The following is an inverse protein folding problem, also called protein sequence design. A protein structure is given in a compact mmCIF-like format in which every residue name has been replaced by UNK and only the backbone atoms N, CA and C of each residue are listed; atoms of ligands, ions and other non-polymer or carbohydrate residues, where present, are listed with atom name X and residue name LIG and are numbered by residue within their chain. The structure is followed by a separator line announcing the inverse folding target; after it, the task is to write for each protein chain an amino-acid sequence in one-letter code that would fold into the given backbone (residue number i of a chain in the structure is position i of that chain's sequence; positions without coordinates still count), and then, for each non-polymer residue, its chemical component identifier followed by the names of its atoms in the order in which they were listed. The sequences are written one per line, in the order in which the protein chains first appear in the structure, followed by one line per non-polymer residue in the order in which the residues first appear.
data_IF_788473324409
#
_entry.id   IF_788473324409
#
_cell.length_a   1.000
_cell.length_b   1.000
_cell.length_c   1.000
_cell.angle_alpha   90.00
_cell.angle_beta   90.00
_cell.angle_gamma   90.00
#
_symmetry.space_group_name_H-M   'P 1'
#
loop_
_entity.id
_entity.type
_entity.pdbx_description
1 polymer ?
#
# COMPACT_ATOMS: atom_id res chain seq x y z
N UNK A 1 -10.66 5.15 6.93
CA UNK A 1 -10.00 3.94 7.81
C UNK A 1 -11.05 2.76 8.53
N UNK A 2 -11.37 2.14 8.93
CA UNK A 2 -11.99 1.23 9.41
C UNK A 2 -11.07 1.03 10.66
N UNK A 3 -11.02 0.80 12.52
CA UNK A 3 -10.84 0.48 12.99
C UNK A 3 -9.34 -0.37 12.86
N UNK A 4 -9.91 -2.04 12.10
CA UNK A 4 -8.96 -2.97 12.19
C UNK A 4 -7.46 -2.21 10.55
N UNK A 5 -7.88 -1.32 10.22
CA UNK A 5 -7.00 -1.00 9.08
C UNK A 5 -5.66 -0.88 9.56
N UNK A 6 -4.56 -0.90 8.86
CA UNK A 6 -3.10 -0.59 8.89
C UNK A 6 -2.99 0.22 8.10
N UNK A 7 -2.63 1.34 8.60
CA UNK A 7 -1.85 2.46 7.85
C UNK A 7 0.05 2.96 7.93
N UNK A 8 0.30 2.42 6.47
CA UNK A 8 1.46 2.97 5.76
C UNK A 8 1.88 3.62 5.27
N UNK A 9 3.09 4.12 5.95
CA UNK A 9 3.59 5.60 5.41
C UNK A 9 5.11 5.62 5.03
N UNK A 10 5.60 6.67 4.08
CA UNK A 10 6.45 6.45 3.92
C UNK A 10 7.74 7.79 4.81
N UNK A 11 8.86 7.94 4.30
CA UNK A 11 9.78 8.45 5.28
C UNK A 11 9.25 9.84 5.47
N UNK A 12 8.58 10.61 4.71
CA UNK A 12 8.17 11.90 4.52
C UNK A 12 7.12 12.34 5.43
N UNK A 13 6.68 11.47 6.16
CA UNK A 13 5.63 11.55 7.69
C UNK A 13 5.98 11.65 9.12
N UNK A 14 7.01 10.28 9.06
CA UNK A 14 7.19 10.41 11.01
C UNK A 14 7.68 11.99 11.28
N UNK A 15 6.30 12.36 12.10
CA UNK A 15 6.44 13.21 13.46
C UNK A 15 6.02 13.34 14.46
N UNK A 16 6.55 13.59 15.48
CA UNK A 16 5.38 13.52 16.99
C UNK A 16 3.88 13.92 16.55
N UNK A 17 3.68 15.42 15.98
CA UNK A 17 2.29 15.08 15.77
C UNK A 17 1.38 14.05 14.87
N UNK A 18 1.34 13.74 14.07
CA UNK A 18 1.18 12.74 13.04
C UNK A 18 1.30 11.85 13.95
N UNK A 19 2.33 11.18 14.54
CA UNK A 19 1.99 9.68 15.69
C UNK A 19 1.30 9.85 16.56
N UNK A 20 1.01 11.11 17.63
CA UNK A 20 0.34 11.20 18.56
C UNK A 20 -1.20 11.58 17.90
N UNK A 21 -1.39 11.94 16.80
CA UNK A 21 -3.14 12.17 16.09
C UNK A 21 -3.39 10.84 16.09
N UNK A 22 -2.37 9.68 15.23
CA UNK A 22 -2.96 8.64 15.06
C UNK A 22 -3.47 7.62 16.42
N UNK A 23 -2.41 7.92 17.19
CA UNK A 23 -2.48 7.03 18.61
C UNK A 23 -3.67 7.45 19.25
N UNK A 24 -4.12 8.95 19.26
CA UNK A 24 -5.49 9.58 19.80
C UNK A 24 -6.46 8.95 18.92
N UNK A 25 -6.69 8.83 17.72
CA UNK A 25 -7.43 8.28 17.09
C UNK A 25 -7.74 6.89 16.58
N UNK A 26 -6.61 5.80 17.94
CA UNK A 26 -6.64 4.65 17.89
C UNK A 26 -6.18 4.09 16.55
N UNK A 27 -6.07 4.37 15.77
CA UNK A 27 -5.62 4.36 14.37
C UNK A 27 -4.21 3.02 14.51
N UNK A 28 -4.00 1.74 13.67
CA UNK A 28 -2.95 1.32 13.89
C UNK A 28 -1.82 1.75 12.50
N UNK A 29 -0.27 2.04 12.67
CA UNK A 29 0.33 2.30 12.43
C UNK A 29 1.48 2.18 11.57
N UNK A 30 2.15 1.77 10.35
CA UNK A 30 3.43 1.49 10.46
C UNK A 30 3.93 2.46 9.55
N UNK A 31 5.44 3.41 9.93
CA UNK A 31 6.14 4.51 8.92
C UNK A 31 7.23 4.40 9.11
N UNK A 32 7.78 4.66 7.80
CA UNK A 32 9.45 4.35 7.37
C UNK A 32 9.95 5.52 7.68
N UNK A 33 11.10 5.54 9.40
CA UNK A 33 11.55 6.88 9.13
C UNK A 33 13.07 7.34 8.46
N UNK A 34 13.07 8.69 8.37
CA UNK A 34 14.46 9.06 8.33
C UNK A 34 15.45 9.30 9.05
N UNK A 35 16.62 9.73 8.93
CA UNK A 35 17.35 10.52 9.78
C UNK A 35 16.91 11.16 10.16
N UNK A 36 16.51 12.29 9.96
CA UNK A 36 16.18 13.75 10.63
C UNK A 36 14.70 13.13 11.35
N UNK A 37 14.25 11.94 11.57
CA UNK A 37 12.67 11.49 12.09
C UNK A 37 12.63 11.70 13.82
N UNK A 38 13.58 11.12 14.17
CA UNK A 38 13.58 10.59 15.76
C UNK A 38 15.05 10.49 16.06
N UNK A 39 15.62 11.00 17.06
CA UNK A 39 17.17 10.52 17.87
C UNK A 39 17.23 8.79 17.49
N UNK A 40 16.04 8.04 18.08
CA UNK A 40 16.15 6.40 17.80
C UNK A 40 16.23 6.14 16.55
N UNK A 41 15.81 6.39 15.65
CA UNK A 41 16.08 6.35 14.19
C UNK A 41 17.11 5.94 14.05
N UNK A 42 17.75 7.74 13.94
CA UNK A 42 18.81 7.55 13.41
C UNK A 42 20.18 7.14 13.92
N UNK A 43 20.15 6.42 15.33
CA UNK A 43 20.67 5.60 15.96
C UNK A 43 20.89 4.24 15.10
N UNK A 44 19.53 3.73 15.20
CA UNK A 44 19.66 2.07 14.46
C UNK A 44 19.59 2.24 13.02
N UNK A 45 19.62 3.53 12.08
CA UNK A 45 20.30 3.46 10.86
C UNK A 45 21.27 3.24 10.87
N UNK A 46 22.33 3.78 11.75
CA UNK A 46 23.44 3.69 11.99
C UNK A 46 24.17 1.97 12.60
N UNK A 47 23.21 1.02 12.30
CA UNK A 47 23.62 -0.17 13.11
C UNK A 47 23.59 -0.23 14.38
N UNK A 48 23.39 1.46 15.50
CA UNK A 48 23.19 1.29 16.98
C UNK A 48 22.42 0.32 18.07
N UNK A 49 22.74 -0.34 18.96
CA UNK A 49 21.70 -0.54 19.70
C UNK A 49 20.37 -1.58 18.82
N UNK A 50 19.52 -1.70 19.96
CA UNK A 50 18.70 -3.02 19.29
C UNK A 50 17.95 -2.96 17.98
N UNK A 51 17.64 -4.08 17.59
CA UNK A 51 16.76 -3.89 16.23
C UNK A 51 15.21 -3.73 16.50
N UNK A 52 15.31 -3.79 17.48
CA UNK A 52 13.81 -3.35 18.31
C UNK A 52 13.82 -3.13 20.09
N UNK A 53 13.07 -1.73 19.63
CA UNK A 53 12.63 -1.19 20.96
C UNK A 53 11.57 -0.35 21.12
N UNK A 54 10.92 -0.58 22.22
CA UNK A 54 9.75 0.32 22.34
C UNK A 54 9.86 1.09 23.97
N UNK A 55 9.19 2.45 23.56
CA UNK A 55 10.15 3.58 23.91
C UNK A 55 8.77 4.39 24.35
N UNK A 56 8.72 5.58 25.30
CA UNK A 56 7.83 6.23 25.24
C UNK A 56 8.39 7.66 24.54
N UNK A 57 7.97 8.51 23.84
CA UNK A 57 8.04 9.25 23.17
C UNK A 57 7.76 10.63 23.68
N UNK A 58 8.64 11.52 24.31
CA UNK A 58 7.90 13.06 24.74
C UNK A 58 7.87 13.84 23.63
N UNK A 59 6.97 15.00 23.62
CA UNK A 59 6.76 15.58 22.82
C UNK A 59 8.22 16.95 23.50
N UNK A 60 8.79 17.57 22.18
CA UNK A 60 9.57 18.47 22.62
C UNK A 60 9.22 19.92 23.18
N UNK A 61 9.59 20.68 24.25
CA UNK A 61 8.87 21.82 24.87
C UNK A 61 8.63 22.74 23.84
N UNK A 62 9.38 23.12 22.92
CA UNK A 62 9.40 24.41 21.62
C UNK A 62 7.99 23.68 20.89
N UNK A 63 7.27 22.68 21.01
CA UNK A 63 5.63 22.18 20.06
C UNK A 63 4.77 22.39 21.15
N UNK A 64 4.65 22.20 22.68
CA UNK A 64 3.94 22.39 23.37
C UNK A 64 2.51 23.52 23.11
N UNK A 65 2.45 24.36 22.64
CA UNK A 65 1.66 25.06 22.21
C UNK A 65 0.87 24.20 20.61
N UNK A 66 1.92 23.89 19.96
CA UNK A 66 1.17 22.99 18.67
C UNK A 66 0.44 21.75 19.35
N UNK A 67 0.86 21.24 20.31
CA UNK A 67 -0.24 19.75 21.30
C UNK A 67 -1.21 20.12 22.09
N UNK A 68 -1.17 21.36 22.26
CA UNK A 68 -1.78 21.78 23.33
C UNK A 68 -3.39 22.51 21.97
N UNK A 69 -2.79 23.10 21.18
CA UNK A 69 -4.02 23.30 20.20
C UNK A 69 -4.83 22.20 19.74
N UNK A 70 -4.09 20.99 19.17
CA UNK A 70 -4.92 20.02 19.14
C UNK A 70 -5.18 19.15 19.81
N UNK A 71 -5.20 19.40 20.94
CA UNK A 71 -5.67 18.19 22.20
C UNK A 71 -4.87 17.00 22.26
N UNK A 72 -3.60 17.15 21.94
CA UNK A 72 -2.95 15.53 21.33
C UNK A 72 -2.10 15.38 23.07
N UNK A 73 -2.03 14.41 23.26
CA UNK A 73 -0.66 13.72 24.31
C UNK A 73 0.37 14.05 24.38
N UNK A 74 1.27 14.53 25.18
CA UNK A 74 2.45 15.19 25.69
C UNK A 74 3.66 13.86 25.52
N UNK A 75 3.10 12.49 25.79
CA UNK A 75 3.73 11.69 25.79
C UNK A 75 2.51 10.34 24.89
N UNK A 76 3.48 9.41 24.03
CA UNK A 76 2.85 8.27 23.51
C UNK A 76 3.74 6.70 23.12
N UNK A 77 3.71 5.83 23.98
CA UNK A 77 4.29 4.94 23.31
C UNK A 77 4.60 4.26 22.03
N UNK A 78 5.44 4.35 21.57
CA UNK A 78 5.72 3.36 20.09
C UNK A 78 7.10 2.37 20.18
N UNK A 79 7.09 1.79 19.13
CA UNK A 79 8.47 0.62 19.05
C UNK A 79 8.84 1.09 17.67
N UNK A 80 10.13 0.92 17.75
CA UNK A 80 10.80 1.33 16.43
C UNK A 80 11.81 -0.07 15.81
N UNK A 81 11.29 -0.18 14.88
CA UNK A 81 11.67 -1.87 14.36
C UNK A 81 13.21 -1.66 13.22
N UNK A 82 14.20 -1.82 13.56
CA UNK A 82 15.45 -1.84 11.99
C UNK A 82 14.94 -3.47 11.48
N UNK A 83 15.07 -2.83 9.61
CA UNK A 83 14.60 -4.06 9.36
C UNK A 83 16.24 -4.01 8.38
N UNK A 84 16.72 -5.28 8.02
CA UNK A 84 17.48 -5.14 7.09
C UNK A 84 17.18 -5.30 5.51
N UNK A 85 17.50 -4.68 4.50
CA UNK A 85 17.38 -4.81 3.09
C UNK A 85 18.44 -6.08 2.51
N UNK A 86 17.90 -6.26 1.40
CA UNK A 86 19.15 -7.09 0.63
C UNK A 86 19.81 -6.47 0.18
N UNK A 87 19.81 -5.20 0.11
CA UNK A 87 21.08 -4.67 -0.40
C UNK A 87 22.56 -4.65 0.87
N UNK A 88 21.80 -4.83 1.99
CA UNK A 88 22.66 -4.84 3.55
C UNK A 88 22.51 -3.47 4.18
N UNK A 89 21.43 -2.80 3.36
CA UNK A 89 21.18 -1.23 4.20
C UNK A 89 19.89 -1.51 5.42
N UNK A 90 19.60 -0.55 6.21
CA UNK A 90 18.85 -0.48 6.82
C UNK A 90 17.84 0.49 7.11
N UNK A 91 16.36 -0.32 6.72
CA UNK A 91 15.74 1.05 7.34
C UNK A 91 15.06 0.84 8.70
N UNK A 92 14.64 1.77 9.13
CA UNK A 92 13.65 1.33 10.59
C UNK A 92 12.38 2.48 10.17
N UNK A 93 11.75 1.48 11.03
CA UNK A 93 10.07 1.98 11.09
C UNK A 93 9.63 2.58 12.53
N UNK A 94 8.85 3.11 12.68
CA UNK A 94 8.09 3.68 14.26
C UNK A 94 6.72 3.26 14.19
N UNK A 95 6.06 2.30 14.76
CA UNK A 95 4.75 1.64 14.72
C UNK A 95 4.07 2.08 16.66
N UNK A 96 2.62 1.25 16.50
CA UNK A 96 2.08 1.27 17.54
C UNK A 96 1.62 0.32 18.01
N UNK A 97 2.13 -0.37 17.43
CA UNK A 97 1.99 -2.20 17.13
C UNK A 97 3.16 -3.11 18.07
N UNK A 98 2.31 -2.54 19.55
CA UNK A 98 3.74 -3.03 20.37
C UNK A 98 3.54 -4.24 20.87
N UNK A 99 2.66 -5.17 20.46
CA UNK A 99 2.89 -6.52 20.89
C UNK A 99 3.85 -7.38 20.12
N UNK A 100 4.82 -7.90 20.67
CA UNK A 100 6.15 -8.52 20.11
C UNK A 100 5.53 -10.04 19.93
N UNK A 101 4.73 -10.26 20.05
CA UNK A 101 3.61 -11.68 19.73
C UNK A 101 3.35 -11.95 18.96
N UNK A 102 2.27 -10.90 18.62
CA UNK A 102 1.08 -10.41 17.70
C UNK A 102 1.79 -10.24 16.34
N UNK A 103 2.94 -9.28 16.72
CA UNK A 103 4.04 -8.78 15.53
C UNK A 103 5.29 -8.56 15.84
N UNK A 104 5.82 -10.10 15.46
CA UNK A 104 7.60 -10.30 15.20
C UNK A 104 8.18 -9.30 14.66
N UNK A 105 9.06 -8.98 14.70
CA UNK A 105 10.23 -8.05 14.05
C UNK A 105 10.41 -8.72 13.19
N UNK A 106 10.44 -9.57 12.70
CA UNK A 106 10.89 -10.16 11.82
C UNK A 106 9.84 -9.86 10.13
N UNK A 107 8.27 -9.81 10.78
CA UNK A 107 7.56 -9.87 10.15
C UNK A 107 7.15 -8.36 9.38
N UNK A 108 7.83 -7.57 10.18
CA UNK A 108 7.69 -5.49 9.45
C UNK A 108 8.33 -5.32 8.65
N UNK A 109 9.03 -6.35 7.87
CA UNK A 109 9.28 -5.88 6.53
C UNK A 109 8.22 -6.52 5.34
N UNK A 110 8.05 -7.52 5.90
CA UNK A 110 6.64 -7.52 4.61
C UNK A 110 5.71 -6.91 4.94
N UNK A 111 4.83 -6.37 6.06
CA UNK A 111 4.23 -5.80 6.34
C UNK A 111 4.70 -4.11 5.89
N UNK A 112 5.73 -4.00 5.83
CA UNK A 112 6.17 -2.34 4.69
C UNK A 112 6.59 -2.41 3.59
N UNK A 113 6.62 -3.97 3.34
CA UNK A 113 6.73 -4.25 1.56
C UNK A 113 5.52 -3.76 0.93
N UNK A 114 4.39 -4.16 1.84
CA UNK A 114 3.12 -3.72 1.12
C UNK A 114 2.69 -2.46 0.56
N UNK A 115 3.76 -0.72 1.32
CA UNK A 115 3.53 0.04 0.58
C UNK A 115 3.67 0.20 -0.95
N UNK A 116 4.86 -0.56 -1.45
CA UNK A 116 4.99 -0.99 -2.55
C UNK A 116 3.76 -1.22 -3.68
N UNK A 117 2.65 -1.60 -3.14
CA UNK A 117 1.48 -1.92 -3.70
C UNK A 117 0.98 -0.63 -4.33
N UNK A 118 0.99 0.97 -3.80
CA UNK A 118 0.92 2.11 -3.87
C UNK A 118 1.71 2.46 -5.30
N UNK A 119 2.75 2.47 -5.56
CA UNK A 119 3.69 2.37 -6.74
C UNK A 119 3.36 1.83 -7.74
N UNK A 120 3.40 0.42 -7.39
CA UNK A 120 2.79 -0.44 -8.82
C UNK A 120 0.93 -0.18 -8.71
N UNK A 121 0.45 0.22 -8.32
CA UNK A 121 -0.68 1.13 -8.59
C UNK A 121 -0.67 2.08 -9.52
N UNK A 122 -0.10 3.15 -9.15
CA UNK A 122 0.12 3.92 -10.05
C UNK A 122 1.13 4.13 -11.34
N UNK A 123 1.56 3.16 -11.49
CA UNK A 123 2.00 2.62 -12.54
C UNK A 123 1.16 1.94 -13.34
N UNK A 124 0.40 1.04 -13.28
CA UNK A 124 -0.78 0.80 -13.85
C UNK A 124 -1.36 1.65 -14.44
N UNK A 125 -2.30 2.57 -13.61
CA UNK A 125 -3.01 3.74 -13.79
C UNK A 125 -2.43 4.62 -14.85
N UNK A 126 -1.37 4.97 -14.43
CA UNK A 126 -0.59 6.15 -15.75
C UNK A 126 -0.29 4.73 -17.39
N UNK A 127 0.38 4.10 -16.58
CA UNK A 127 1.18 2.69 -17.90
C UNK A 127 0.03 2.45 -18.73
N UNK A 128 -0.60 1.70 -18.02
CA UNK A 128 -2.06 1.19 -18.69
C UNK A 128 -3.48 1.61 -18.68
N UNK A 129 -3.87 2.52 -17.91
CA UNK A 129 -5.10 3.04 -18.35
C UNK A 129 -4.87 4.43 -18.92
N UNK A 130 -3.87 4.83 -19.37
CA UNK A 130 -3.17 6.12 -19.73
C UNK A 130 -3.96 7.56 -19.09
N UNK A 131 -3.62 7.57 -17.39
CA UNK A 131 -4.76 8.81 -16.92
C UNK A 131 -4.21 10.26 -17.32
N UNK A 132 -3.08 10.37 -17.62
CA UNK A 132 -2.80 11.21 -18.12
C UNK A 132 -3.87 12.02 -19.40
N UNK A 133 -3.98 10.98 -20.06
CA UNK A 133 -4.71 11.49 -21.47
C UNK A 133 -5.90 11.90 -21.44
N UNK A 134 -6.37 12.76 -20.72
CA UNK A 134 -7.92 13.50 -20.42
C UNK A 134 -8.78 13.42 -21.85
N UNK A 135 -9.55 13.02 -22.14
CA UNK A 135 -10.90 12.99 -22.88
C UNK A 135 -11.09 14.73 -23.33
N UNK A 136 -11.31 15.41 -22.00
CA UNK A 136 -11.51 16.84 -22.27
C UNK A 136 -10.18 18.16 -21.34
N UNK A 137 -10.81 19.22 -21.67
CA UNK A 137 -10.07 20.11 -20.48
C UNK A 137 -10.95 20.73 -19.45
N UNK A 138 -12.05 20.02 -19.67
CA UNK A 138 -12.64 20.78 -18.25
C UNK A 138 -12.28 19.93 -16.56
N UNK A 139 -12.61 20.61 -15.92
CA UNK A 139 -12.61 20.46 -14.47
C UNK A 139 -13.39 18.60 -14.35
N UNK A 140 -14.45 19.08 -15.30
CA UNK A 140 -15.79 17.98 -14.70
C UNK A 140 -15.28 16.87 -15.76
N UNK A 141 -14.60 16.64 -17.33
CA UNK A 141 -13.95 15.91 -18.01
C UNK A 141 -13.03 15.04 -17.07
N UNK A 142 -12.05 15.82 -17.01
CA UNK A 142 -11.10 15.58 -15.83
C UNK A 142 -11.44 14.66 -14.67
N UNK A 143 -12.49 14.90 -13.36
CA UNK A 143 -12.71 13.87 -12.62
C UNK A 143 -13.96 12.76 -13.61
N UNK A 144 -14.45 13.13 -14.46
CA UNK A 144 -15.03 11.95 -15.01
C UNK A 144 -13.87 10.60 -15.12
N UNK A 145 -12.86 11.28 -16.53
CA UNK A 145 -12.20 9.85 -16.33
C UNK A 145 -10.98 9.68 -15.68
N UNK A 146 -10.84 10.64 -14.20
CA UNK A 146 -10.22 10.11 -13.34
C UNK A 146 -11.10 9.03 -12.34
N UNK A 147 -12.36 9.35 -12.10
CA UNK A 147 -13.07 8.29 -11.54
C UNK A 147 -13.17 6.98 -12.09
N UNK A 148 -13.51 7.54 -13.43
CA UNK A 148 -13.77 6.60 -14.38
C UNK A 148 -12.14 5.04 -14.26
N UNK A 149 -11.13 6.12 -14.18
CA UNK A 149 -9.80 5.08 -14.46
C UNK A 149 -10.14 4.23 -12.60
N UNK A 150 -10.06 4.97 -11.55
CA UNK A 150 -9.96 3.95 -10.26
C UNK A 150 -10.90 3.49 -10.08
N UNK A 151 -12.58 3.56 -10.89
CA UNK A 151 -13.66 2.62 -10.98
C UNK A 151 -13.17 1.52 -11.71
N UNK A 152 -12.69 1.34 -12.59
CA UNK A 152 -11.88 0.39 -14.01
C UNK A 152 -10.46 -0.10 -12.79
N UNK A 153 -10.05 0.04 -12.80
CA UNK A 153 -8.92 -0.65 -11.88
C UNK A 153 -9.28 -1.12 -10.50
N UNK A 154 -10.28 -1.06 -9.59
CA UNK A 154 -11.25 -1.31 -8.48
C UNK A 154 -11.93 -2.73 -8.86
N UNK A 155 -12.60 -2.16 -10.21
CA UNK A 155 -13.57 -3.65 -10.56
C UNK A 155 -12.69 -4.70 -11.29
N UNK A 156 -11.49 -4.13 -11.87
CA UNK A 156 -10.20 -5.45 -12.18
C UNK A 156 -9.66 -5.97 -10.97
N UNK A 157 -9.45 -5.53 -10.03
CA UNK A 157 -8.93 -6.35 -8.51
C UNK A 157 -9.68 -6.91 -8.50
N UNK A 158 -11.04 -6.90 -8.26
CA UNK A 158 -12.16 -7.75 -7.42
C UNK A 158 -12.23 -9.19 -8.74
N UNK A 159 -12.64 -8.64 -9.62
CA UNK A 159 -12.35 -10.12 -11.08
C UNK A 159 -11.65 -10.59 -11.34
N UNK A 160 -9.95 -10.31 -10.98
CA UNK A 160 -8.96 -11.23 -10.51
C UNK A 160 -8.53 -11.86 -9.64
N UNK A 161 -8.85 -11.14 -8.31
CA UNK A 161 -8.60 -11.48 -6.94
C UNK A 161 -8.44 -13.01 -6.91
N UNK A 162 -9.10 -13.99 -7.17
CA UNK A 162 -9.15 -15.28 -6.74
C UNK A 162 -8.54 -15.76 -7.80
N UNK A 163 -8.35 -15.40 -9.34
CA UNK A 163 -7.53 -15.92 -10.23
C UNK A 163 -5.70 -15.85 -9.92
N UNK A 164 -5.69 -14.73 -9.27
CA UNK A 164 -4.43 -14.34 -9.17
C UNK A 164 -3.78 -15.34 -7.82
N UNK A 165 -4.57 -15.39 -6.90
CA UNK A 165 -4.47 -16.78 -6.36
C UNK A 165 -4.41 -17.91 -6.26
N UNK A 166 -5.17 -18.44 -7.84
CA UNK A 166 -4.92 -20.10 -8.20
C UNK A 166 -3.43 -19.94 -8.62
N UNK A 167 -3.41 -18.72 -9.78
CA UNK A 167 -2.05 -18.77 -10.56
C UNK A 167 -0.54 -18.64 -9.77
N UNK A 168 -0.73 -17.93 -8.67
CA UNK A 168 0.15 -17.96 -7.34
C UNK A 168 0.65 -19.60 -6.67
N UNK A 169 -0.32 -20.12 -6.66
CA UNK A 169 -0.19 -21.65 -6.05
C UNK A 169 0.52 -22.62 -7.14
N UNK A 170 0.28 -22.09 -8.21
CA UNK A 170 0.57 -23.09 -9.87
C UNK A 170 2.02 -23.59 -9.61
N UNK A 171 2.83 -25.06 -9.56
CA UNK A 171 3.95 -25.43 -9.39
C UNK A 171 4.76 -24.73 -10.92
N UNK A 172 4.91 -23.48 -11.04
CA UNK A 172 5.49 -23.30 -12.42
C UNK A 172 6.82 -22.40 -12.11
N UNK A 173 7.92 -22.35 -12.75
CA UNK A 173 9.29 -21.98 -12.49
C UNK A 173 9.54 -20.50 -11.79
N UNK A 174 8.63 -19.44 -12.86
CA UNK A 174 8.35 -18.06 -11.98
C UNK A 174 6.46 -18.27 -11.42
N UNK A 175 6.17 -17.62 -11.11
CA UNK A 175 4.96 -16.79 -9.95
C UNK A 175 4.05 -16.66 -11.69
N UNK A 176 2.61 -17.10 -11.64
CA UNK A 176 2.18 -16.25 -12.85
C UNK A 176 0.98 -15.09 -11.73
N UNK A 177 0.80 -13.90 -12.72
CA UNK A 177 -0.24 -13.51 -12.61
C UNK A 177 -1.20 -12.91 -13.72
N UNK A 178 -2.55 -12.58 -13.46
CA UNK A 178 -3.23 -12.07 -14.29
C UNK A 178 -2.62 -11.16 -15.34
N UNK A 179 -2.74 -11.31 -16.70
CA UNK A 179 -2.44 -10.17 -17.73
C UNK A 179 -3.40 -8.68 -17.62
N UNK A 180 -2.92 -7.97 -16.93
CA UNK A 180 -3.59 -6.66 -16.87
C UNK A 180 -3.56 -5.58 -17.90
N UNK A 181 -3.32 -6.30 -19.14
CA UNK A 181 -3.47 -5.70 -21.11
C UNK A 181 -4.62 -6.24 -21.01
N UNK A 182 -4.75 -7.49 -20.75
CA UNK A 182 -6.01 -8.49 -21.32
C UNK A 182 -6.80 -8.26 -20.72
N UNK A 183 -6.94 -8.20 -18.98
CA UNK A 183 -8.34 -8.07 -18.11
C UNK A 183 -8.73 -6.66 -18.14
N UNK A 184 -7.91 -5.80 -18.22
CA UNK A 184 -8.54 -4.41 -18.71
C UNK A 184 -9.53 -4.09 -20.08
N UNK A 185 -8.45 -4.63 -21.31
CA UNK A 185 -9.44 -4.58 -22.59
C UNK A 185 -11.05 -5.58 -22.27
N UNK A 186 -10.56 -6.98 -21.48
CA UNK A 186 -11.84 -7.37 -21.57
C UNK A 186 -13.07 -6.97 -20.89
N UNK A 187 -12.62 -6.08 -19.83
CA UNK A 187 -13.85 -5.21 -19.01
C UNK A 187 -14.13 -4.10 -19.46
N UNK A 188 -13.39 -3.36 -20.48
CA UNK A 188 -13.65 -2.11 -20.52
C UNK A 188 -14.65 -2.67 -22.01
N UNK A 189 -14.33 -3.59 -22.71
CA UNK A 189 -15.17 -4.48 -24.07
C UNK A 189 -16.70 -4.15 -23.35
N UNK A 190 -16.71 -5.09 -22.32
CA UNK A 190 -17.73 -5.76 -21.26
C UNK A 190 -18.97 -4.85 -20.49
N UNK A 191 -17.91 -3.56 -20.48
CA UNK A 191 -18.45 -2.77 -19.34
C UNK A 191 -20.21 -2.54 -19.20
N UNK A 192 -20.46 -2.44 -20.30
CA UNK A 192 -21.92 -2.21 -20.50
C UNK A 192 -22.90 -3.10 -20.01
N UNK A 193 -22.65 -4.84 -20.32
CA UNK A 193 -23.13 -5.47 -20.22
C UNK A 193 -23.02 -6.00 -18.31
N UNK A 194 -21.36 -5.23 -17.90
CA UNK A 194 -21.25 -5.92 -16.55
C UNK A 194 -22.24 -5.12 -15.28
N UNK A 195 -22.13 -3.68 -16.08
CA UNK A 195 -22.90 -2.61 -14.90
C UNK A 195 -23.98 -2.26 -15.37
N UNK A 196 -24.82 -2.48 -16.42
CA UNK A 196 -26.05 -1.67 -16.46
C UNK A 196 -26.83 -2.62 -17.11
N UNK A 197 -26.61 -3.75 -17.64
CA UNK A 197 -27.35 -5.23 -18.21
C UNK A 197 -28.42 -5.54 -16.70
N UNK A 198 -29.37 -5.59 -16.78
CA UNK A 198 -30.52 -6.20 -15.47
C UNK A 198 -30.19 -7.83 -15.48
N UNK A 199 -30.10 -8.27 -16.89
CA UNK A 199 -29.89 -9.37 -17.20
C UNK A 199 -28.68 -9.92 -17.54
N UNK A 200 -27.22 -9.55 -16.89
CA UNK A 200 -25.82 -9.93 -17.95
C UNK A 200 -25.89 -11.68 -18.44
N UNK A 201 -25.64 -11.82 -19.47
CA UNK A 201 -25.20 -13.57 -20.28
C UNK A 201 -24.96 -13.77 -18.26
N UNK A 202 -25.60 -15.23 -18.04
CA UNK A 202 -25.36 -15.85 -17.19
C UNK A 202 -23.26 -16.51 -17.72
N UNK A 203 -22.93 -16.74 -18.35
CA UNK A 203 -21.96 -17.68 -18.93
C UNK A 203 -20.71 -15.80 -18.86
N UNK A 204 -20.78 -14.92 -18.95
CA UNK A 204 -20.26 -13.46 -18.66
C UNK A 204 -19.13 -13.53 -18.02
N UNK A 205 -19.05 -14.03 -17.02
CA UNK A 205 -18.08 -14.16 -16.04
C UNK A 205 -17.40 -15.31 -16.34
N UNK A 206 -17.71 -16.45 -16.26
CA UNK A 206 -17.03 -17.73 -16.36
C UNK A 206 -16.43 -17.41 -17.77
N UNK A 207 -16.65 -16.84 -18.97
CA UNK A 207 -16.21 -16.37 -20.20
C UNK A 207 -14.81 -15.56 -19.73
N UNK A 208 -14.96 -14.55 -18.77
CA UNK A 208 -13.47 -13.64 -18.21
C UNK A 208 -12.71 -14.72 -17.31
N UNK A 209 -13.41 -15.49 -16.35
CA UNK A 209 -12.42 -15.67 -16.12
C UNK A 209 -11.47 -16.83 -17.04
N UNK A 210 -12.02 -17.87 -17.65
CA UNK A 210 -11.59 -18.51 -18.86
C UNK A 210 -10.55 -17.58 -19.35
N UNK A 211 -10.79 -16.41 -20.02
CA UNK A 211 -9.52 -15.49 -20.78
C UNK A 211 -8.35 -15.46 -19.84
N UNK A 212 -8.93 -15.03 -18.16
CA UNK A 212 -8.11 -14.28 -17.35
C UNK A 212 -7.29 -15.70 -17.27
N UNK A 213 -7.45 -16.61 -16.69
CA UNK A 213 -6.36 -17.91 -16.77
C UNK A 213 -5.47 -18.64 -17.41
N UNK A 214 -6.29 -18.47 -18.98
CA UNK A 214 -5.74 -18.68 -19.91
C UNK A 214 -4.86 -17.89 -20.69
N UNK A 215 -4.53 -16.46 -20.07
CA UNK A 215 -3.24 -15.60 -20.37
C UNK A 215 -2.65 -15.10 -19.24
N UNK A 216 -2.15 -15.79 -18.83
CA UNK A 216 -1.11 -15.30 -17.32
C UNK A 216 -0.08 -14.64 -18.06
N UNK A 217 0.73 -14.03 -17.26
CA UNK A 217 2.01 -13.43 -17.25
C UNK A 217 3.01 -13.76 -16.29
N UNK A 218 3.95 -13.91 -16.49
CA UNK A 218 5.21 -14.83 -15.14
C UNK A 218 5.64 -13.36 -14.44
N UNK A 219 5.77 -12.90 -13.35
CA UNK A 219 6.28 -12.35 -12.48
C UNK A 219 8.02 -12.90 -12.27
N UNK A 220 8.79 -11.38 -13.42
CA UNK A 220 9.65 -11.70 -13.51
C UNK A 220 10.87 -11.39 -12.40
N UNK A 221 11.28 -12.00 -11.02
CA UNK A 221 12.26 -11.44 -10.13
C UNK A 221 13.27 -10.33 -10.70
N UNK A 222 13.72 -9.46 -10.54
CA UNK A 222 14.43 -8.09 -10.27
C UNK A 222 14.60 -7.82 -12.02
N UNK A 223 13.03 -7.58 -12.44
CA UNK A 223 13.15 -6.65 -13.76
C UNK A 223 13.03 -4.73 -13.09
N UNK A 224 14.15 -4.53 -13.99
CA UNK A 224 14.42 -3.06 -13.74
C UNK A 224 13.42 -2.82 -15.08
N UNK A 225 12.68 -1.85 -14.24
CA UNK A 225 11.86 -0.99 -15.03
C UNK A 225 12.25 -0.18 -15.58
N UNK A 226 12.20 0.40 -16.42
CA UNK A 226 13.31 1.57 -17.24
C UNK A 226 12.71 2.93 -17.06
#
# INVERSE_FOLDING_TARGET
SNDNDLLIYDRGYPSYRHLSTLCKAGKKFVMRCSRASFKEARQMLAGEGSSDRTITLEVHHTKDKEIEKFNLPKNIKVRFVRVTLSTGEYEVLVTNLLDEVEFPTDEFKDIYYLRWGVEEFYGIIKNRLTLENFSGKTAHSIYQDFYSTIYLSGLETILTSDINEELKQKKTLNKQQVNHAVSFNAIKNQALELLFDQNPPTDLLERLEKLFRTNPVQIRPNRKIP
#
